data_IF_582944909107
#
_entry.id   IF_582944909107
#
_cell.length_a   1.000
_cell.length_b   1.000
_cell.length_c   1.000
_cell.angle_alpha   90.00
_cell.angle_beta   90.00
_cell.angle_gamma   90.00
#
_symmetry.space_group_name_H-M   'P 1'
#
loop_
_entity.id
_entity.type
_entity.pdbx_description
1 polymer ?
#
# COMPACT_ATOMS: atom_id res chain seq x y z
N UNK A 1 -16.31 -2.13 5.50
CA UNK A 1 -15.80 -2.90 4.13
C UNK A 1 -14.21 -2.44 4.28
N UNK A 2 -13.68 -3.26 3.83
CA UNK A 2 -12.13 -3.25 3.64
C UNK A 2 -11.60 -1.89 3.38
N UNK A 3 -10.60 -1.61 4.20
CA UNK A 3 -10.31 0.57 4.01
C UNK A 3 -8.55 -0.08 4.18
N UNK A 4 -8.42 0.70 3.08
CA UNK A 4 -6.70 0.99 3.27
C UNK A 4 -6.52 2.71 3.19
N UNK A 5 -5.39 3.13 3.48
CA UNK A 5 -4.68 4.40 3.58
C UNK A 5 -3.73 4.06 2.34
N UNK A 6 -4.08 5.27 1.38
CA UNK A 6 -2.88 5.73 0.15
C UNK A 6 -2.63 7.01 -0.03
N UNK A 7 -1.86 6.98 -0.25
CA UNK A 7 -1.54 8.23 -1.58
C UNK A 7 -1.40 8.74 -2.82
N UNK A 8 -1.50 9.54 -3.41
CA UNK A 8 -1.03 9.61 -4.94
C UNK A 8 0.23 9.56 -5.25
N UNK A 9 0.80 8.73 -6.19
CA UNK A 9 2.10 8.79 -6.59
C UNK A 9 2.75 9.94 -7.07
N UNK A 10 2.96 10.69 -6.32
CA UNK A 10 3.71 11.87 -6.86
C UNK A 10 5.52 12.08 -7.96
N UNK A 11 6.11 10.59 -8.31
CA UNK A 11 6.83 10.61 -9.29
C UNK A 11 5.84 10.01 -10.36
N UNK A 12 7.16 10.25 -11.54
CA UNK A 12 6.90 9.90 -12.30
C UNK A 12 6.88 8.06 -13.03
N UNK A 13 6.20 7.61 -13.39
CA UNK A 13 5.86 5.94 -13.13
C UNK A 13 6.25 5.70 -14.86
N UNK A 14 7.18 4.42 -14.90
CA UNK A 14 7.96 4.11 -16.59
C UNK A 14 7.43 2.27 -15.82
N UNK A 15 6.81 1.96 -16.93
CA UNK A 15 7.01 0.58 -17.19
C UNK A 15 7.66 0.06 -18.01
N UNK A 16 8.68 -1.04 -17.40
CA UNK A 16 10.36 -1.41 -17.84
C UNK A 16 10.38 -2.73 -18.57
N UNK A 17 10.54 -2.88 -19.52
CA UNK A 17 10.77 -4.50 -20.31
C UNK A 17 12.01 -4.19 -21.13
N UNK A 18 12.69 -5.32 -20.58
CA UNK A 18 13.97 -5.78 -21.50
C UNK A 18 15.34 -4.80 -21.02
N UNK A 19 15.18 -4.21 -20.01
CA UNK A 19 16.16 -2.99 -19.55
C UNK A 19 15.91 -1.55 -20.47
N UNK A 20 14.64 -1.75 -21.32
CA UNK A 20 14.74 -0.27 -21.65
C UNK A 20 12.69 -0.02 -20.95
N UNK A 21 12.09 1.34 -21.22
CA UNK A 21 11.24 1.90 -21.43
C UNK A 21 10.29 1.45 -21.96
N UNK A 22 9.10 0.59 -21.36
CA UNK A 22 7.97 0.53 -22.27
C UNK A 22 7.28 1.63 -22.77
N UNK A 23 6.55 2.34 -21.71
CA UNK A 23 5.42 3.66 -21.80
C UNK A 23 5.86 4.08 -20.22
N UNK A 24 5.45 5.15 -20.38
CA UNK A 24 5.18 6.24 -19.19
C UNK A 24 3.88 6.08 -18.19
N UNK A 25 3.15 5.90 -17.18
CA UNK A 25 2.04 5.45 -17.05
C UNK A 25 0.92 6.73 -16.25
N UNK A 26 0.08 6.78 -16.57
CA UNK A 26 -0.62 8.32 -16.07
C UNK A 26 -0.86 7.82 -14.58
N UNK A 27 -0.23 8.32 -13.78
CA UNK A 27 0.19 8.67 -12.09
C UNK A 27 -1.40 9.00 -11.51
N UNK A 28 -1.94 9.08 -12.39
CA UNK A 28 -3.51 9.84 -11.32
C UNK A 28 -4.07 8.74 -11.10
N UNK A 29 -3.83 7.42 -11.67
CA UNK A 29 -4.86 6.25 -11.35
C UNK A 29 -3.93 5.58 -10.92
N UNK A 30 -3.04 5.39 -10.13
CA UNK A 30 -1.48 5.27 -8.89
C UNK A 30 -1.99 5.60 -7.87
N UNK A 31 -1.52 4.76 -6.72
CA UNK A 31 -1.61 5.00 -5.63
C UNK A 31 -0.22 4.17 -4.66
N UNK A 32 0.14 4.40 -3.75
CA UNK A 32 1.38 4.34 -3.20
C UNK A 32 0.19 3.53 -1.58
N UNK A 33 0.26 2.78 -1.17
CA UNK A 33 -0.39 1.97 -0.09
C UNK A 33 0.27 1.40 1.40
N UNK A 34 -0.20 2.56 1.71
CA UNK A 34 0.29 2.33 3.55
C UNK A 34 -0.53 1.21 4.30
N UNK A 35 0.49 1.32 5.39
CA UNK A 35 -0.52 -0.03 5.84
C UNK A 35 -0.92 1.18 7.80
N UNK A 36 -2.01 0.89 8.75
CA UNK A 36 -2.51 -0.32 9.03
C UNK A 36 -3.46 -0.40 7.52
N UNK A 37 -3.78 -1.89 7.32
CA UNK A 37 -5.06 -1.75 6.33
C UNK A 37 -5.67 -2.82 6.95
N UNK A 38 -7.11 -2.17 6.98
CA UNK A 38 -8.07 -2.94 7.83
C UNK A 38 -9.10 -3.36 6.96
N UNK A 39 -9.88 -4.94 7.64
CA UNK A 39 -10.71 -5.49 7.01
C UNK A 39 -11.79 -6.35 8.19
N UNK A 40 -12.74 -6.00 7.36
CA UNK A 40 -14.14 -7.02 8.23
C UNK A 40 -13.56 -8.13 8.56
N UNK A 41 -13.47 -9.22 9.27
CA UNK A 41 -13.21 -10.20 9.83
C UNK A 41 -13.45 -11.31 8.67
N UNK A 42 -14.28 -11.75 8.05
CA UNK A 42 -15.15 -12.03 7.57
C UNK A 42 -14.71 -12.10 6.00
N UNK A 43 -14.28 -10.76 5.96
CA UNK A 43 -13.77 -10.85 4.28
C UNK A 43 -11.96 -11.30 4.62
N UNK A 44 -11.84 -11.19 5.24
CA UNK A 44 -10.24 -11.64 5.56
C UNK A 44 -9.65 -12.52 5.91
N UNK A 45 -10.37 -13.34 6.52
CA UNK A 45 -10.50 -14.74 6.96
C UNK A 45 -10.73 -15.53 5.07
N UNK A 46 -11.95 -14.87 4.39
CA UNK A 46 -12.69 -15.84 3.31
C UNK A 46 -11.36 -15.27 2.36
N UNK A 47 -10.96 -14.17 2.28
CA UNK A 47 -9.78 -14.10 1.59
C UNK A 47 -8.60 -15.13 1.37
N UNK A 48 -8.18 -15.16 2.74
CA UNK A 48 -6.80 -16.15 3.06
C UNK A 48 -7.34 -17.55 2.85
N UNK A 49 -8.82 -17.97 3.06
CA UNK A 49 -9.02 -19.31 2.78
C UNK A 49 -8.80 -19.52 0.66
N UNK A 50 -9.15 -18.79 0.43
CA UNK A 50 -9.30 -18.78 -0.51
C UNK A 50 -7.85 -18.53 -1.64
N UNK A 51 -6.96 -17.92 -1.11
CA UNK A 51 -5.49 -17.98 -1.48
C UNK A 51 -4.86 -18.84 -1.11
N UNK A 52 -5.42 -19.67 -0.05
CA UNK A 52 -4.49 -20.91 0.43
C UNK A 52 -5.57 -21.99 -0.60
N UNK A 53 -6.67 -22.21 -0.94
CA UNK A 53 -7.19 -22.69 -1.83
C UNK A 53 -6.67 -22.73 -3.30
N UNK A 54 -6.56 -22.03 -4.28
CA UNK A 54 -6.47 -21.69 -5.18
C UNK A 54 -4.48 -21.03 -5.79
N UNK A 55 -3.95 -21.15 -4.21
CA UNK A 55 -2.47 -20.50 -4.46
C UNK A 55 -2.12 -19.29 -4.47
N UNK A 56 -3.45 -18.33 -4.59
CA UNK A 56 -3.10 -16.73 -4.79
C UNK A 56 -1.85 -16.36 -3.76
N UNK A 57 -0.97 -15.82 -4.49
CA UNK A 57 -0.37 -14.64 -4.26
C UNK A 57 -0.25 -13.45 -3.61
N UNK A 58 -0.36 -12.47 -3.20
CA UNK A 58 -0.27 -10.92 -2.76
C UNK A 58 0.70 -10.43 -2.24
N UNK A 59 1.02 -9.01 -2.75
CA UNK A 59 2.34 -7.93 -2.14
C UNK A 59 1.38 -7.54 -0.18
N UNK A 60 0.12 -7.94 -0.70
CA UNK A 60 -0.23 -7.28 0.52
C UNK A 60 -1.51 -8.31 1.10
N UNK A 61 -2.81 -7.68 1.96
CA UNK A 61 -3.38 -8.21 2.68
C UNK A 61 -4.58 -7.89 1.50
N UNK A 62 -4.41 -6.99 1.43
CA UNK A 62 -5.44 -6.37 0.43
C UNK A 62 -5.79 -6.79 -1.09
N UNK A 63 -4.40 -7.06 -1.90
CA UNK A 63 -4.20 -8.17 -3.28
C UNK A 63 -5.24 -9.13 -2.47
N UNK A 64 -5.10 -10.15 -1.70
CA UNK A 64 -6.10 -11.05 -1.33
C UNK A 64 -7.21 -11.03 -1.48
N UNK A 65 -7.47 -10.08 -1.08
CA UNK A 65 -8.59 -9.51 -0.62
C UNK A 65 -9.75 -9.06 -1.80
N UNK A 66 -8.67 -8.28 -2.58
CA UNK A 66 -9.34 -8.20 -4.21
C UNK A 66 -9.22 -9.32 -5.03
N UNK A 67 -8.51 -10.05 -5.08
CA UNK A 67 -8.63 -11.66 -5.71
C UNK A 67 -9.61 -12.27 -5.03
N UNK A 68 -10.20 -12.12 -3.79
CA UNK A 68 -11.22 -13.28 -3.69
C UNK A 68 -12.67 -12.03 -4.00
N UNK A 69 -12.67 -11.23 -4.71
CA UNK A 69 -13.58 -10.42 -5.32
C UNK A 69 -14.30 -9.21 -4.62
N UNK A 70 -13.58 -9.27 -3.28
CA UNK A 70 -14.35 -7.72 -2.43
C UNK A 70 -13.81 -7.01 -2.76
N UNK A 71 -14.51 -5.56 -2.77
CA UNK A 71 -14.10 -3.87 -3.03
C UNK A 71 -13.50 -4.02 -1.81
N UNK A 72 -12.66 -2.92 -2.38
CA UNK A 72 -11.41 -2.13 -0.98
C UNK A 72 -11.52 -0.86 -1.20
N UNK A 73 -12.14 0.04 -0.62
CA UNK A 73 -11.98 0.87 -0.09
C UNK A 73 -10.94 1.68 0.18
N UNK A 74 -10.74 3.11 -0.61
CA UNK A 74 -9.31 3.93 -0.24
C UNK A 74 -9.31 5.15 0.95
N UNK A 75 -8.78 5.42 1.89
CA UNK A 75 -8.82 6.80 2.45
C UNK A 75 -7.84 7.16 2.30
N UNK A 76 -7.48 9.05 2.15
CA UNK A 76 -6.06 9.50 2.07
C UNK A 76 -5.28 8.61 3.89
N UNK A 77 -3.61 8.72 3.08
CA UNK A 77 -3.04 8.55 4.26
C UNK A 77 -2.20 9.55 4.58
N UNK A 78 -0.91 9.12 5.29
CA UNK A 78 0.13 10.41 5.76
C UNK A 78 1.32 9.97 5.27
N UNK A 79 2.10 11.29 4.73
CA UNK A 79 3.20 11.27 3.96
C UNK A 79 4.51 10.94 5.32
N UNK A 80 3.85 10.98 6.67
CA UNK A 80 4.80 10.52 7.83
C UNK A 80 4.87 9.19 7.96
N UNK A 81 4.01 8.23 7.32
CA UNK A 81 3.30 6.96 7.84
C UNK A 81 4.40 6.28 7.15
N UNK A 82 5.84 6.55 7.21
CA UNK A 82 6.26 5.26 6.36
C UNK A 82 6.54 4.04 6.63
N UNK A 83 7.14 3.04 6.18
CA UNK A 83 7.49 1.62 6.21
C UNK A 83 8.68 1.81 6.27
N UNK A 84 9.32 1.24 7.34
CA UNK A 84 10.39 1.11 7.36
C UNK A 84 11.62 -0.15 6.98
N UNK A 85 12.07 0.03 5.61
CA UNK A 85 12.26 -1.07 5.32
C UNK A 85 13.97 -1.24 5.30
N UNK A 86 14.78 -0.48 4.80
CA UNK A 86 15.80 0.41 4.71
C UNK A 86 16.58 1.09 5.69
N UNK A 87 17.82 0.66 6.51
CA UNK A 87 18.34 2.11 7.41
C UNK A 87 18.05 3.68 7.01
N UNK A 88 17.93 4.07 5.80
CA UNK A 88 17.42 5.31 5.94
C UNK A 88 16.07 5.65 6.23
N UNK A 89 15.21 4.83 5.87
CA UNK A 89 13.92 5.00 6.99
C UNK A 89 13.79 5.04 8.22
N UNK A 90 14.57 4.40 8.81
CA UNK A 90 14.64 5.07 10.29
C UNK A 90 14.87 6.36 10.91
N UNK A 91 15.99 7.09 10.13
CA UNK A 91 16.45 8.78 9.85
C UNK A 91 15.44 9.48 10.02
N UNK A 92 14.40 9.15 8.21
CA UNK A 92 13.12 10.14 8.36
C UNK A 92 12.14 9.76 9.12
N UNK A 93 12.29 8.03 10.20
CA UNK A 93 11.14 7.83 11.33
C UNK A 93 11.41 9.11 12.16
N UNK A 94 12.66 8.88 12.60
CA UNK A 94 12.84 9.85 13.54
C UNK A 94 12.54 11.26 13.49
N UNK A 95 13.32 12.17 12.02
CA UNK A 95 12.72 13.31 11.77
C UNK A 95 11.33 13.78 11.94
N UNK A 96 10.17 12.78 11.46
CA UNK A 96 9.03 13.12 11.64
C UNK A 96 8.45 13.02 12.93
N UNK A 97 8.88 12.02 13.62
CA UNK A 97 9.02 12.11 14.97
C UNK A 97 9.35 13.21 15.99
N UNK A 98 10.61 13.68 16.19
CA UNK A 98 10.62 15.30 16.48
C UNK A 98 10.02 15.98 16.02
N UNK A 99 9.37 16.08 14.81
CA UNK A 99 8.66 17.39 14.28
C UNK A 99 7.05 17.02 15.21
N UNK A 100 6.64 16.18 15.50
CA UNK A 100 5.25 15.27 16.53
C UNK A 100 5.67 16.28 17.60
N UNK A 101 6.75 15.81 18.68
CA UNK A 101 7.17 16.40 19.62
C UNK A 101 7.19 17.53 19.74
N UNK A 102 7.84 18.42 19.18
CA UNK A 102 7.97 19.91 18.89
C UNK A 102 6.16 20.88 18.65
N UNK A 103 5.39 20.06 18.16
CA UNK A 103 4.29 20.84 17.97
C UNK A 103 2.88 20.29 19.16
N UNK A 104 3.94 19.94 20.43
CA UNK A 104 2.96 19.93 21.81
C UNK A 104 3.54 20.78 22.24
#
# INVERSE_FOLDING_TARGET
MATIPVLPVSDTLKEVKGGCILRTLDRRHFYAVQTPQVFPREVILTAYRQAKRFGTVGTDDAALVEAAGFPVQIIEGERSNIKITYPDDLLYASVFLKSIQHTK
#
